data_IF_261851020988
#
_entry.id   IF_261851020988
#
_cell.length_a   1.000
_cell.length_b   1.000
_cell.length_c   1.000
_cell.angle_alpha   90.00
_cell.angle_beta   90.00
_cell.angle_gamma   90.00
#
_symmetry.space_group_name_H-M   'P 1'
#
loop_
_entity.id
_entity.type
_entity.pdbx_description
1 polymer ?
#
# COMPACT_ATOMS: atom_id res chain seq x y z
N UNK A 1 -24.01 29.69 16.52
CA UNK A 1 -24.86 28.69 16.27
C UNK A 1 -24.31 27.67 15.37
N UNK A 2 -22.97 26.89 15.90
CA UNK A 2 -22.15 26.12 14.27
C UNK A 2 -22.59 24.84 14.29
N UNK A 3 -23.20 24.39 13.57
CA UNK A 3 -23.16 22.97 13.03
C UNK A 3 -22.02 22.62 13.07
N UNK A 4 -21.63 21.40 13.77
CA UNK A 4 -20.46 20.12 13.51
C UNK A 4 -21.02 19.49 12.77
N UNK A 5 -20.76 19.82 11.21
CA UNK A 5 -20.95 18.53 10.44
C UNK A 5 -20.83 17.16 11.12
N UNK A 6 -21.17 15.83 11.57
CA UNK A 6 -20.70 14.86 11.80
C UNK A 6 -20.64 14.04 10.36
N UNK A 7 -19.07 14.22 10.21
CA UNK A 7 -17.68 13.56 9.72
C UNK A 7 -18.09 11.89 9.99
N UNK A 8 -18.73 11.76 9.13
CA UNK A 8 -19.44 9.90 9.30
C UNK A 8 -17.91 8.73 8.96
N UNK A 9 -17.92 8.30 10.31
CA UNK A 9 -16.34 7.71 10.71
C UNK A 9 -16.11 6.17 9.49
N UNK A 10 -16.45 6.40 8.30
CA UNK A 10 -16.79 5.36 7.34
C UNK A 10 -15.61 5.24 6.50
N UNK A 11 -14.45 6.26 5.94
CA UNK A 11 -13.41 5.89 5.51
C UNK A 11 -12.33 5.37 6.50
N UNK A 12 -11.73 3.89 6.08
CA UNK A 12 -10.28 3.70 6.59
C UNK A 12 -9.44 4.49 5.85
N UNK A 13 -9.80 5.20 5.23
CA UNK A 13 -8.31 6.51 4.30
C UNK A 13 -7.83 7.58 5.16
N UNK A 14 -6.82 8.30 4.43
CA UNK A 14 -6.31 9.53 5.18
C UNK A 14 -5.84 10.23 3.52
N UNK A 15 -6.11 11.98 3.66
CA UNK A 15 -5.47 12.35 2.72
C UNK A 15 -4.57 12.73 2.82
N UNK A 16 -3.40 12.59 2.27
CA UNK A 16 -2.01 13.59 3.10
C UNK A 16 -2.31 15.20 2.10
N UNK A 17 -1.33 15.79 3.13
CA UNK A 17 -1.19 17.37 2.35
C UNK A 17 -1.00 17.59 1.17
N UNK A 18 -0.45 17.06 0.38
CA UNK A 18 -0.46 16.89 -1.20
C UNK A 18 -1.65 16.43 -2.00
N UNK A 19 -3.08 16.08 -0.84
CA UNK A 19 -3.98 15.70 -1.00
C UNK A 19 -4.38 14.17 -2.39
N UNK A 20 -3.21 12.94 -1.95
CA UNK A 20 -3.36 11.70 -1.60
C UNK A 20 -3.97 10.94 -0.96
N UNK A 21 -4.35 9.69 -1.64
CA UNK A 21 -5.00 8.81 -0.30
C UNK A 21 -4.27 8.19 0.05
N UNK A 22 -4.19 7.48 0.92
CA UNK A 22 -3.47 6.59 1.95
C UNK A 22 -4.51 5.88 2.60
N UNK A 23 -4.11 4.43 3.00
CA UNK A 23 -5.05 4.06 4.28
C UNK A 23 -4.39 4.57 5.66
N UNK A 24 -5.47 4.72 6.88
CA UNK A 24 -5.11 4.89 7.82
C UNK A 24 -4.59 4.09 9.00
N UNK A 25 -4.24 2.92 8.54
CA UNK A 25 -2.85 1.59 9.35
C UNK A 25 -1.82 3.11 9.50
N UNK A 26 -1.28 3.09 7.82
CA UNK A 26 -0.46 3.46 7.45
C UNK A 26 0.08 4.88 7.94
N UNK A 27 -0.70 5.50 8.31
CA UNK A 27 -0.93 7.12 8.70
C UNK A 27 -0.67 6.64 10.38
N UNK A 28 -1.16 5.72 11.03
CA UNK A 28 -0.78 5.58 12.49
C UNK A 28 0.70 4.81 12.52
N UNK A 29 1.06 4.36 11.52
CA UNK A 29 2.43 3.92 11.78
C UNK A 29 3.56 5.01 11.60
N UNK A 30 3.62 5.72 10.45
CA UNK A 30 3.89 7.36 10.19
C UNK A 30 4.05 7.76 11.57
N UNK A 31 2.99 8.05 12.48
CA UNK A 31 2.82 9.11 13.38
C UNK A 31 3.75 8.31 14.12
N UNK A 32 3.65 7.31 14.63
CA UNK A 32 4.67 6.32 15.45
C UNK A 32 5.69 6.14 15.67
N UNK A 33 6.42 6.76 14.06
CA UNK A 33 7.45 7.12 14.07
C UNK A 33 8.08 8.12 14.02
N UNK A 34 6.92 9.37 14.20
CA UNK A 34 7.43 10.13 14.12
C UNK A 34 7.97 11.23 13.13
N UNK A 35 7.01 10.36 12.09
CA UNK A 35 7.30 11.03 10.04
C UNK A 35 6.24 11.57 9.47
N UNK A 36 6.26 12.49 8.75
CA UNK A 36 5.09 12.69 7.88
C UNK A 36 4.57 11.27 7.13
N UNK A 37 3.41 11.30 7.23
CA UNK A 37 2.89 10.31 6.12
C UNK A 37 2.81 10.38 4.64
N UNK A 38 3.38 9.44 4.22
CA UNK A 38 3.45 9.83 3.02
C UNK A 38 2.88 8.69 1.76
N UNK A 39 2.11 8.67 0.69
CA UNK A 39 1.35 7.82 0.27
C UNK A 39 2.33 6.45 -0.36
N UNK A 40 3.60 7.19 -0.68
CA UNK A 40 4.87 6.09 -0.61
C UNK A 40 4.74 4.60 0.64
N UNK A 41 4.43 5.07 1.47
CA UNK A 41 4.30 4.11 2.83
C UNK A 41 2.69 2.85 2.28
N UNK A 42 2.07 3.07 1.58
CA UNK A 42 0.74 2.49 1.28
C UNK A 42 0.73 2.48 -0.54
N UNK A 43 1.40 2.05 -0.98
CA UNK A 43 1.54 2.17 -2.93
C UNK A 43 0.26 1.53 -3.03
N UNK A 44 -0.45 0.46 -2.61
CA UNK A 44 -2.10 0.17 -2.64
C UNK A 44 -2.38 -0.18 -1.78
N UNK A 45 -3.80 0.49 -2.20
CA UNK A 45 -4.72 0.70 -1.03
C UNK A 45 -6.21 0.33 -2.17
N UNK A 46 -7.24 -1.07 -1.23
CA UNK A 46 -8.10 -1.10 -1.73
C UNK A 46 -9.18 -0.60 -0.85
N UNK A 47 -10.10 0.03 -0.86
CA UNK A 47 -11.74 0.03 -0.67
C UNK A 47 -13.11 -0.69 -0.91
N UNK A 48 -13.04 -1.37 -0.44
CA UNK A 48 -14.36 -1.76 -0.18
C UNK A 48 -15.35 -1.55 -1.15
N UNK A 49 -16.03 -1.35 -2.19
CA UNK A 49 -17.25 -0.76 -2.19
C UNK A 49 -18.51 -1.36 -2.50
N UNK A 50 -19.61 -0.71 -1.68
CA UNK A 50 -21.00 -1.59 -1.33
C UNK A 50 -21.68 -2.42 -2.65
N UNK A 51 -21.27 -2.58 -3.88
CA UNK A 51 -22.04 -3.05 -4.47
C UNK A 51 -21.41 -4.65 -5.57
N UNK A 52 -19.74 -4.30 -5.79
CA UNK A 52 -19.62 -5.30 -6.36
C UNK A 52 -17.95 -5.35 -6.78
N UNK A 53 -17.11 -5.21 -5.30
CA UNK A 53 -15.64 -5.15 -5.91
C UNK A 53 -14.99 -4.06 -4.54
N UNK A 54 -14.10 -3.68 -5.34
CA UNK A 54 -12.59 -2.72 -4.43
C UNK A 54 -12.67 -1.72 -5.64
N UNK A 55 -12.65 -0.64 -5.09
CA UNK A 55 -11.85 0.65 -5.82
C UNK A 55 -10.49 0.36 -5.36
N UNK A 56 -9.08 0.66 -6.68
CA UNK A 56 -8.08 0.57 -6.28
C UNK A 56 -7.55 1.81 -6.19
N UNK A 57 -6.89 1.94 -5.34
CA UNK A 57 -6.01 2.97 -5.38
C UNK A 57 -4.51 2.73 -5.25
N UNK A 58 -3.49 3.56 -6.27
CA UNK A 58 -2.31 3.55 -6.70
C UNK A 58 -1.40 4.58 -6.02
N UNK A 59 -0.70 4.18 -5.59
CA UNK A 59 0.60 5.88 -5.04
C UNK A 59 -0.41 7.15 -4.78
N UNK A 60 -1.96 6.51 -4.41
CA UNK A 60 -2.65 8.03 -3.90
C UNK A 60 -3.48 8.69 -4.93
N UNK A 61 -3.61 7.85 -5.97
CA UNK A 61 -4.92 7.93 -6.88
C UNK A 61 -5.40 6.75 -7.15
N UNK A 62 -6.99 7.62 -7.78
CA UNK A 62 -7.61 6.11 -8.29
C UNK A 62 -7.44 5.89 -9.51
N UNK A 63 -6.80 4.33 -9.63
CA UNK A 63 -6.55 3.46 -10.27
C UNK A 63 -8.08 2.93 -11.43
N UNK A 64 -9.22 2.67 -10.74
CA UNK A 64 -10.42 2.15 -10.97
C UNK A 64 -11.29 1.55 -9.90
N UNK A 65 -12.53 1.13 -10.32
CA UNK A 65 -13.22 -0.14 -9.60
C UNK A 65 -13.09 -1.12 -9.99
N UNK A 66 -12.60 -2.06 -9.69
CA UNK A 66 -12.69 -3.63 -9.88
C UNK A 66 -12.94 -4.72 -9.08
N UNK A 67 -13.55 -6.36 -9.84
CA UNK A 67 -14.02 -7.44 -8.62
C UNK A 67 -12.68 -7.58 -8.23
N UNK A 68 -12.60 -8.25 -7.02
CA UNK A 68 -11.53 -8.76 -6.44
C UNK A 68 -10.85 -9.96 -7.46
N UNK A 69 -11.44 -10.96 -8.36
CA UNK A 69 -11.10 -11.68 -9.18
C UNK A 69 -9.99 -10.88 -10.69
N UNK A 70 -10.41 -9.75 -10.97
CA UNK A 70 -9.78 -8.63 -11.65
C UNK A 70 -8.89 -8.36 -11.10
N UNK A 71 -8.21 -7.91 -9.97
CA UNK A 71 -7.49 -7.19 -9.41
C UNK A 71 -6.23 -8.44 -9.18
N UNK A 72 -6.47 -9.76 -9.33
CA UNK A 72 -5.80 -10.69 -8.60
C UNK A 72 -5.19 -11.10 -10.13
N UNK A 73 -5.95 -10.63 -11.13
CA UNK A 73 -5.58 -11.00 -12.51
C UNK A 73 -4.48 -9.80 -12.50
N UNK A 74 -4.78 -8.45 -12.51
CA UNK A 74 -4.26 -7.26 -12.97
C UNK A 74 -2.76 -6.84 -11.97
N UNK A 75 -2.75 -7.71 -10.62
CA UNK A 75 -2.21 -7.42 -9.11
C UNK A 75 -0.54 -7.19 -10.10
N UNK A 76 -0.05 -7.65 -10.86
CA UNK A 76 1.42 -7.96 -11.39
C UNK A 76 1.31 -6.47 -11.67
N UNK A 77 0.83 -5.60 -12.67
CA UNK A 77 0.71 -4.42 -13.56
C UNK A 77 1.19 -3.63 -12.56
N UNK A 78 0.78 -3.40 -11.30
CA UNK A 78 0.90 -2.82 -9.92
C UNK A 78 2.65 -2.47 -9.36
N UNK A 79 3.34 -4.11 -10.08
CA UNK A 79 4.94 -4.08 -9.60
C UNK A 79 5.91 -2.68 -9.67
N UNK A 80 5.29 -2.13 -10.86
CA UNK A 80 6.48 -1.03 -11.17
C UNK A 80 6.28 0.40 -9.87
N UNK A 81 4.59 1.25 -9.73
CA UNK A 81 4.24 1.74 -8.89
C UNK A 81 4.86 1.39 -7.28
N UNK A 82 4.72 0.08 -6.94
CA UNK A 82 5.18 -0.69 -5.79
C UNK A 82 7.04 -0.25 -5.76
N UNK A 83 7.91 -0.26 -6.77
CA UNK A 83 8.87 -0.33 -6.67
C UNK A 83 9.04 1.05 -7.00
N UNK A 84 9.06 1.68 -7.71
CA UNK A 84 8.65 3.81 -7.58
C UNK A 84 8.93 4.07 -5.71
N UNK A 85 7.31 3.22 -5.07
CA UNK A 85 7.38 4.03 -3.90
C UNK A 85 8.55 3.46 -3.24
N UNK A 86 8.52 2.34 -3.00
CA UNK A 86 9.96 1.39 -2.43
C UNK A 86 11.33 2.86 -2.53
N UNK A 87 11.51 2.85 -3.67
CA UNK A 87 12.70 3.70 -4.11
C UNK A 87 12.67 5.09 -3.43
N UNK A 88 11.53 5.40 -3.30
CA UNK A 88 12.16 7.30 -2.68
C UNK A 88 11.87 7.04 -1.11
N UNK A 89 10.97 6.03 -0.39
CA UNK A 89 11.16 5.48 0.79
C UNK A 89 12.93 5.53 0.48
N UNK A 90 13.44 4.42 0.21
CA UNK A 90 15.16 4.10 0.74
C UNK A 90 15.83 5.47 -0.26
N UNK A 91 15.53 6.53 -0.67
CA UNK A 91 16.18 7.76 -0.63
C UNK A 91 16.13 8.43 0.22
N UNK A 92 15.33 8.17 1.17
CA UNK A 92 14.94 9.29 2.69
C UNK A 92 15.11 8.47 4.10
N UNK A 93 15.37 7.31 3.74
CA UNK A 93 14.85 6.54 4.98
C UNK A 93 16.39 5.30 5.23
N UNK A 94 16.92 5.32 6.25
CA UNK A 94 17.49 4.19 6.43
C UNK A 94 17.08 2.83 6.87
N UNK A 95 15.98 2.82 7.53
CA UNK A 95 15.93 1.82 7.68
C UNK A 95 14.30 2.24 7.49
N UNK A 96 13.43 0.58 6.18
CA UNK A 96 12.31 0.22 5.96
C UNK A 96 11.51 -0.84 6.52
N UNK A 97 10.46 -0.63 7.21
CA UNK A 97 9.82 -1.96 7.35
C UNK A 97 8.79 -2.38 6.10
N UNK A 98 8.79 -3.51 5.87
CA UNK A 98 7.64 -3.70 4.89
C UNK A 98 7.12 -5.20 5.90
N UNK A 99 5.37 -4.25 5.86
CA UNK A 99 4.09 -5.44 6.35
C UNK A 99 3.57 -6.08 5.03
N UNK A 100 3.20 -6.67 4.92
CA UNK A 100 2.36 -8.06 4.09
C UNK A 100 1.12 -7.80 4.17
N UNK A 101 0.33 -7.86 3.52
CA UNK A 101 -1.05 -7.93 3.56
C UNK A 101 -1.36 -9.26 3.27
N UNK A 102 -2.12 -9.98 4.71
CA UNK A 102 -2.68 -11.25 4.73
C UNK A 102 -1.97 -12.24 5.24
N UNK A 103 -2.55 -13.01 5.17
CA UNK A 103 -1.52 -14.59 5.84
C UNK A 103 -0.75 -15.41 4.90
N UNK A 104 0.67 -15.43 5.20
CA UNK A 104 1.86 -16.13 4.58
C UNK A 104 1.18 -17.48 4.22
N UNK A 105 0.74 -17.77 5.37
CA UNK A 105 0.04 -19.62 5.92
C UNK A 105 -1.07 -19.57 4.54
N UNK A 106 -2.07 -19.03 4.08
CA UNK A 106 -3.04 -19.02 2.72
C UNK A 106 -2.15 -19.67 1.60
N UNK A 107 -2.12 -21.07 1.70
CA UNK A 107 -0.85 -21.85 0.72
C UNK A 107 -1.63 -21.70 -0.79
N UNK A 108 -2.79 -21.34 -0.82
CA UNK A 108 -3.44 -21.08 -2.15
C UNK A 108 -3.21 -19.47 -3.02
N UNK A 109 -3.05 -18.81 -2.00
CA UNK A 109 -2.32 -17.72 -2.96
C UNK A 109 -0.97 -17.43 -3.36
N UNK A 110 -0.06 -18.23 -2.90
CA UNK A 110 1.36 -18.33 -2.85
C UNK A 110 1.83 -17.88 -4.36
N UNK A 111 1.15 -18.50 -5.52
CA UNK A 111 1.64 -18.51 -6.85
C UNK A 111 1.68 -17.23 -7.67
N UNK A 112 1.02 -16.19 -7.00
CA UNK A 112 0.29 -15.08 -7.38
C UNK A 112 0.61 -14.10 -6.16
N UNK A 113 1.03 -14.13 -5.04
CA UNK A 113 1.12 -13.32 -4.22
C UNK A 113 2.71 -12.60 -4.36
N UNK A 114 2.33 -11.16 -4.09
CA UNK A 114 2.83 -10.14 -4.60
C UNK A 114 2.92 -9.18 -3.63
N UNK A 115 2.15 -9.34 -2.52
CA UNK A 115 2.18 -8.83 -1.33
C UNK A 115 3.30 -9.55 -0.07
N UNK A 116 3.23 -10.98 -0.15
CA UNK A 116 3.75 -11.42 1.09
C UNK A 116 5.36 -12.11 0.26
N UNK A 117 5.65 -11.81 -0.70
CA UNK A 117 7.25 -12.02 -0.77
C UNK A 117 7.87 -12.42 -1.57
N UNK A 118 7.12 -13.94 -2.47
CA UNK A 118 7.39 -15.02 -3.23
C UNK A 118 9.00 -14.60 -4.29
N UNK A 119 8.33 -12.89 -5.05
CA UNK A 119 9.08 -12.52 -5.95
C UNK A 119 9.67 -11.41 -5.16
N UNK A 120 9.34 -10.20 -4.80
CA UNK A 120 9.83 -9.11 -4.64
C UNK A 120 10.99 -9.56 -3.33
N UNK A 121 10.66 -10.52 -2.54
CA UNK A 121 12.13 -10.94 -1.63
C UNK A 121 13.20 -11.44 -2.67
N UNK A 122 13.01 -12.46 -3.16
CA UNK A 122 14.41 -13.05 -4.15
C UNK A 122 15.18 -11.29 -4.51
N UNK A 123 14.58 -10.30 -5.51
CA UNK A 123 14.77 -9.36 -5.77
C UNK A 123 15.23 -8.51 -4.71
N UNK A 124 14.95 -8.52 -3.98
CA UNK A 124 15.13 -7.81 -2.73
C UNK A 124 16.95 -7.93 -1.68
N UNK A 125 16.58 -9.46 -1.66
CA UNK A 125 17.86 -10.35 -1.32
C UNK A 125 18.93 -10.06 -2.17
N UNK A 126 19.06 -9.77 -3.61
CA UNK A 126 20.06 -9.98 -4.47
C UNK A 126 20.75 -8.91 -3.83
N UNK A 127 19.77 -7.80 -3.79
CA UNK A 127 20.36 -6.26 -3.65
C UNK A 127 21.26 -5.50 -2.26
N UNK A 128 20.03 -6.29 -1.11
CA UNK A 128 20.81 -5.89 -0.04
C UNK A 128 21.96 -6.96 0.33
N UNK A 129 22.30 -7.66 -0.37
CA UNK A 129 23.88 -8.72 -0.23
C UNK A 129 24.96 -8.11 -1.28
N UNK A 130 24.36 -7.19 -1.85
CA UNK A 130 25.49 -6.68 -2.71
C UNK A 130 26.03 -5.08 -2.33
N UNK A 131 25.47 -4.64 -1.64
CA UNK A 131 25.16 -3.05 -0.83
C UNK A 131 26.25 -3.14 0.33
N UNK A 132 27.06 -3.95 0.56
CA UNK A 132 27.89 -4.02 1.46
C UNK A 132 29.32 -4.19 0.99
N UNK A 133 29.60 -3.28 0.41
CA UNK A 133 31.45 -2.62 -0.05
C UNK A 133 31.63 -1.73 -0.44
#
# INVERSE_FOLDING_TARGET
MHHLSHRTWHSNSFITADGLEMGRAQVMQAEAAMIQPEVYMNPILLKPTSDVGSQVIVNGEVAGVMPAMEYFRKKKEYIPAILEAYHKLDEKYDVIVIEGAGSPAEINLKQNDIVNIGDLLSWWMHRFFCRRH
#
